data_IF_013691705589
#
_entry.id   IF_013691705589
#
_cell.length_a   1.000
_cell.length_b   1.000
_cell.length_c   1.000
_cell.angle_alpha   90.00
_cell.angle_beta   90.00
_cell.angle_gamma   90.00
#
_symmetry.space_group_name_H-M   'P 1'
#
loop_
_entity.id
_entity.type
_entity.pdbx_description
1 polymer ?
#
# COMPACT_ATOMS: atom_id res chain seq x y z
N UNK A 1 -16.40 -2.15 7.80
CA UNK A 1 -15.96 -2.90 8.98
C UNK A 1 -16.02 -1.79 10.17
N UNK A 2 -16.13 -3.24 11.46
CA UNK A 2 -16.28 -2.31 12.97
C UNK A 2 -14.77 -1.95 13.04
N UNK A 3 -14.63 -0.69 13.34
CA UNK A 3 -13.01 -0.03 13.44
C UNK A 3 -12.74 -0.03 14.93
N UNK A 4 -11.86 -0.67 15.29
CA UNK A 4 -11.28 -0.76 16.84
C UNK A 4 -10.68 0.73 17.38
N UNK A 5 -10.28 1.02 18.21
CA UNK A 5 -9.89 2.82 18.55
C UNK A 5 -8.66 2.94 17.77
N UNK A 6 -8.72 3.96 17.27
CA UNK A 6 -7.33 4.39 16.21
C UNK A 6 -6.35 4.28 16.96
N UNK A 7 -5.15 4.18 16.58
CA UNK A 7 -3.39 4.05 16.04
C UNK A 7 -3.09 5.05 15.40
N UNK A 8 -1.97 5.05 15.46
CA UNK A 8 -0.80 5.63 14.90
C UNK A 8 -0.99 5.01 13.26
N UNK A 9 -1.20 5.38 12.34
CA UNK A 9 -1.16 4.92 10.52
C UNK A 9 0.07 5.72 10.18
N UNK A 10 0.88 4.96 9.27
CA UNK A 10 1.59 5.96 8.40
C UNK A 10 1.17 5.98 7.63
N UNK A 11 0.14 5.31 6.62
CA UNK A 11 -0.42 5.90 5.55
C UNK A 11 0.13 4.99 3.73
N UNK A 12 1.67 5.47 4.15
CA UNK A 12 2.17 4.65 2.81
C UNK A 12 3.28 4.00 3.31
N UNK A 13 2.88 3.26 4.50
CA UNK A 13 3.86 1.84 4.84
C UNK A 13 4.17 0.80 3.08
N UNK A 14 5.41 1.27 2.73
CA UNK A 14 5.40 0.43 1.34
C UNK A 14 7.32 -0.36 1.93
N UNK A 15 7.80 -0.97 0.62
CA UNK A 15 9.45 -1.35 1.02
C UNK A 15 9.81 -0.30 0.17
N UNK A 16 9.61 1.13 -0.68
CA UNK A 16 10.14 2.05 -0.82
C UNK A 16 10.59 3.45 0.59
N UNK A 17 9.88 3.49 1.70
CA UNK A 17 9.77 4.01 2.63
C UNK A 17 9.89 3.27 3.86
N UNK A 18 10.88 1.94 3.97
CA UNK A 18 11.68 1.29 4.65
C UNK A 18 13.17 1.14 4.05
N UNK A 19 14.14 1.88 5.19
CA UNK A 19 15.31 1.37 5.67
C UNK A 19 15.78 -0.40 6.16
N UNK A 20 16.16 -1.05 5.55
CA UNK A 20 16.71 -2.23 6.22
C UNK A 20 18.64 -2.39 5.99
N UNK A 21 18.73 -2.85 6.79
CA UNK A 21 20.20 -3.54 7.22
C UNK A 21 20.43 -5.15 7.15
N UNK A 22 21.54 -5.52 7.46
CA UNK A 22 21.93 -7.06 8.14
C UNK A 22 20.98 -7.63 9.22
N UNK A 23 20.99 -6.61 9.86
CA UNK A 23 20.01 -6.66 11.17
C UNK A 23 18.75 -6.82 11.21
N UNK A 24 18.45 -6.33 10.08
CA UNK A 24 16.70 -6.49 9.90
C UNK A 24 16.40 -4.70 9.99
N UNK A 25 15.13 -4.71 9.79
CA UNK A 25 14.45 -3.30 9.61
C UNK A 25 14.92 -2.49 10.35
N UNK A 26 15.65 -0.95 10.15
CA UNK A 26 16.18 -0.04 10.71
C UNK A 26 15.53 1.17 10.81
N UNK A 27 14.91 1.47 9.98
CA UNK A 27 13.67 2.51 9.79
C UNK A 27 12.37 2.81 8.86
N UNK A 28 11.52 3.14 9.61
CA UNK A 28 9.96 3.85 8.19
C UNK A 28 10.74 5.35 8.06
N UNK A 29 10.59 5.88 7.26
CA UNK A 29 10.34 7.33 6.64
C UNK A 29 9.13 7.68 5.86
N UNK A 30 9.47 9.04 5.33
CA UNK A 30 7.98 9.44 4.44
C UNK A 30 7.10 9.55 5.14
N UNK A 31 6.66 10.02 6.46
CA UNK A 31 5.65 9.90 7.44
C UNK A 31 4.41 11.09 6.96
N UNK A 32 4.57 11.76 5.92
CA UNK A 32 3.76 12.71 5.81
C UNK A 32 2.78 12.85 5.56
N UNK A 33 2.05 11.40 5.38
CA UNK A 33 0.46 11.12 5.04
C UNK A 33 0.37 10.21 6.57
N UNK A 34 1.04 10.68 7.84
CA UNK A 34 0.60 9.77 9.06
C UNK A 34 -0.66 10.30 9.97
N UNK A 35 -1.80 9.65 10.26
CA UNK A 35 -3.00 9.85 10.79
C UNK A 35 -3.06 9.08 12.11
N UNK A 36 -4.21 9.28 12.66
CA UNK A 36 -4.74 8.68 13.68
C UNK A 36 -6.08 7.59 12.52
N UNK A 37 -5.99 6.28 12.61
CA UNK A 37 -6.90 5.43 11.87
C UNK A 37 -6.93 3.90 12.34
N UNK A 38 -7.12 2.90 11.25
CA UNK A 38 -7.78 1.73 11.26
C UNK A 38 -5.82 1.25 11.04
N UNK A 39 -5.08 0.14 11.98
CA UNK A 39 -3.83 -0.68 11.61
C UNK A 39 -4.25 -1.47 10.35
N UNK A 40 -4.76 -1.89 9.84
CA UNK A 40 -5.32 -2.61 8.97
C UNK A 40 -4.94 -1.99 7.49
N UNK A 41 -4.59 -0.60 7.36
CA UNK A 41 -4.61 0.36 6.37
C UNK A 41 -2.96 0.27 6.11
N UNK A 42 -2.46 0.62 6.55
CA UNK A 42 -0.98 -0.40 6.49
C UNK A 42 -0.93 -1.54 6.21
N UNK A 43 -0.96 -2.78 6.54
CA UNK A 43 -1.36 -4.10 6.16
C UNK A 43 -1.89 -3.89 5.03
N UNK A 44 -2.50 -3.66 4.40
CA UNK A 44 -3.80 -3.31 3.35
C UNK A 44 -3.12 -2.82 2.22
N UNK A 45 -2.14 -1.53 2.52
CA UNK A 45 -1.95 -0.75 1.76
C UNK A 45 -0.19 -1.78 0.98
N UNK A 46 0.23 -2.38 2.08
CA UNK A 46 1.52 -2.98 1.71
C UNK A 46 1.55 -3.98 1.15
N UNK A 47 0.41 -4.78 0.53
CA UNK A 47 -0.71 -5.63 -0.12
C UNK A 47 -0.93 -5.20 -1.22
N UNK A 48 -0.88 -4.42 -1.76
CA UNK A 48 -1.31 -3.21 -2.95
C UNK A 48 -0.14 -3.83 -4.25
N UNK A 49 -0.89 -4.42 -5.22
CA UNK A 49 -0.36 -5.02 -5.87
C UNK A 49 0.99 -4.17 -6.69
N UNK A 50 0.70 -2.86 -6.77
CA UNK A 50 1.85 -2.17 -7.49
C UNK A 50 2.67 -2.20 -6.61
N UNK A 51 3.28 -2.44 -5.60
CA UNK A 51 4.70 -2.38 -4.77
C UNK A 51 5.00 -3.74 -4.65
N UNK A 52 4.38 -4.85 -5.61
CA UNK A 52 5.27 -6.39 -5.76
C UNK A 52 6.31 -6.60 -6.86
N UNK A 53 5.87 -5.54 -7.72
CA UNK A 53 6.98 -5.43 -9.31
C UNK A 53 7.27 -6.63 -9.59
N UNK A 54 6.35 -7.25 -9.60
CA UNK A 54 6.01 -8.35 -10.28
C UNK A 54 6.00 -9.58 -9.98
N UNK A 55 6.51 -9.53 -8.21
CA UNK A 55 6.41 -11.11 -7.79
C UNK A 55 5.16 -11.40 -7.36
N UNK A 56 5.04 -12.82 -7.37
CA UNK A 56 3.57 -13.73 -6.98
C UNK A 56 3.26 -13.41 -5.25
N UNK A 57 3.82 -12.52 -4.71
CA UNK A 57 3.82 -12.95 -3.32
C UNK A 57 3.26 -11.78 -2.98
N UNK A 58 1.94 -11.93 -2.41
CA UNK A 58 1.55 -10.90 -2.05
C UNK A 58 2.03 -9.71 -0.96
N UNK A 59 2.82 -9.83 -0.13
CA UNK A 59 3.15 -8.54 0.36
C UNK A 59 4.25 -8.16 0.36
N UNK A 60 3.93 -7.05 -0.27
CA UNK A 60 5.15 -6.24 -0.91
C UNK A 60 6.25 -6.61 -1.72
N UNK A 61 5.95 -8.06 -2.40
CA UNK A 61 6.37 -9.15 -3.24
C UNK A 61 7.52 -9.87 -2.59
N UNK A 62 7.51 -9.73 -1.31
CA UNK A 62 8.50 -10.64 -0.31
C UNK A 62 8.28 -11.68 0.65
N UNK A 63 7.05 -11.74 0.92
CA UNK A 63 5.86 -12.28 1.36
C UNK A 63 4.51 -13.13 1.36
N UNK A 64 4.44 -13.60 2.30
CA UNK A 64 2.60 -14.19 2.37
C UNK A 64 1.92 -13.57 3.31
N UNK A 65 0.90 -13.19 3.11
CA UNK A 65 0.10 -12.97 3.72
C UNK A 65 -0.30 -13.55 5.34
N UNK A 66 -0.06 -14.90 5.39
CA UNK A 66 -0.09 -15.63 6.21
C UNK A 66 1.11 -15.21 7.77
N UNK A 67 2.49 -15.35 7.01
CA UNK A 67 3.72 -14.34 7.21
C UNK A 67 3.24 -12.98 8.23
N UNK A 68 3.06 -12.18 7.64
CA UNK A 68 2.70 -10.61 7.61
C UNK A 68 1.74 -10.83 9.33
N UNK A 69 0.76 -11.58 9.12
CA UNK A 69 -0.58 -11.34 10.01
C UNK A 69 0.15 -11.93 11.27
N UNK A 70 0.65 -12.70 11.07
CA UNK A 70 1.32 -13.74 12.13
C UNK A 70 2.45 -13.14 12.85
N UNK A 71 3.19 -12.62 11.96
CA UNK A 71 4.22 -11.12 12.44
C UNK A 71 3.64 -10.08 13.27
N UNK A 72 2.92 -9.71 12.81
CA UNK A 72 1.83 -8.49 13.09
C UNK A 72 1.28 -8.78 14.46
N UNK A 73 0.71 -9.97 14.90
CA UNK A 73 0.03 -10.29 16.24
C UNK A 73 1.16 -10.82 16.86
N UNK A 74 2.12 -10.90 16.77
CA UNK A 74 3.38 -11.39 17.66
C UNK A 74 4.15 -10.18 17.78
N UNK A 75 3.85 -9.43 17.38
CA UNK A 75 4.85 -7.75 17.85
C UNK A 75 3.88 -7.34 18.34
N UNK A 76 3.41 -7.95 18.99
CA UNK A 76 2.08 -7.13 19.45
C UNK A 76 0.67 -6.20 19.16
N UNK A 77 0.49 -6.05 17.57
CA UNK A 77 -0.75 -5.71 17.05
C UNK A 77 -1.56 -6.04 17.35
N UNK A 78 -3.25 -5.79 17.41
CA UNK A 78 -4.21 -6.33 17.50
C UNK A 78 -4.16 -8.07 16.70
N UNK A 79 -5.48 -8.24 16.77
CA UNK A 79 -5.67 -9.46 15.92
C UNK A 79 -6.23 -9.17 14.16
N UNK A 80 -5.49 -9.62 13.58
CA UNK A 80 -5.97 -9.02 12.30
C UNK A 80 -6.80 -10.03 11.41
N UNK A 81 -7.98 -8.84 11.12
CA UNK A 81 -9.16 -9.85 10.22
C UNK A 81 -8.59 -9.94 8.62
N UNK A 82 -8.63 -10.82 8.19
CA UNK A 82 -8.23 -10.71 6.54
C UNK A 82 -9.16 -9.94 5.73
N UNK A 83 -10.64 -9.90 5.98
CA UNK A 83 -11.51 -9.65 5.04
C UNK A 83 -10.90 -8.02 5.56
N UNK A 84 -10.74 -7.31 6.29
CA UNK A 84 -10.50 -5.79 6.63
C UNK A 84 -9.52 -5.93 6.00
N UNK A 85 -8.30 -6.32 6.06
CA UNK A 85 -7.09 -5.89 5.17
C UNK A 85 -7.46 -6.44 3.95
N UNK A 86 -7.94 -7.32 3.15
CA UNK A 86 -8.02 -7.27 2.13
C UNK A 86 -9.02 -5.64 1.51
N UNK A 87 -10.07 -5.45 2.25
CA UNK A 87 -10.54 -4.07 1.91
C UNK A 87 -9.46 -3.25 1.70
N UNK A 88 -9.28 -2.69 2.58
CA UNK A 88 -8.18 -1.77 2.61
C UNK A 88 -6.80 -2.08 1.32
N UNK A 89 -6.70 -3.39 1.57
CA UNK A 89 -5.90 -3.51 0.10
C UNK A 89 -6.65 -2.85 -1.47
N UNK A 90 -7.86 -3.12 -1.83
CA UNK A 90 -8.75 -3.30 -3.01
C UNK A 90 -8.76 -1.52 -2.53
N UNK A 91 -9.11 -1.02 -1.83
CA UNK A 91 -9.20 0.90 -1.30
C UNK A 91 -7.98 1.54 -1.75
N UNK A 92 -6.77 0.54 -1.25
CA UNK A 92 -5.28 1.02 -1.66
C UNK A 92 -5.10 1.22 -3.00
N UNK A 93 -5.75 0.42 -3.86
CA UNK A 93 -4.83 -0.16 -5.21
C UNK A 93 -6.20 1.41 -6.08
N UNK A 94 -7.21 1.47 -5.52
CA UNK A 94 -8.08 2.45 -5.64
C UNK A 94 -7.57 3.63 -5.85
N UNK A 95 -7.15 4.07 -4.20
CA UNK A 95 -5.95 5.36 -4.06
C UNK A 95 -5.04 4.94 -4.36
N UNK A 96 -4.03 4.50 -5.03
CA UNK A 96 -2.77 4.64 -5.69
C UNK A 96 -3.31 4.83 -7.21
N UNK A 97 -4.28 4.65 -8.16
CA UNK A 97 -5.03 4.94 -9.05
C UNK A 97 -5.16 6.49 -9.24
N UNK A 98 -5.78 6.51 -8.35
CA UNK A 98 -6.07 8.48 -8.30
C UNK A 98 -4.45 9.23 -8.06
N UNK A 99 -4.03 8.77 -7.06
CA UNK A 99 -2.61 9.53 -7.27
C UNK A 99 -1.91 9.57 -8.07
N UNK A 100 -1.89 8.63 -8.77
CA UNK A 100 -1.24 8.22 -10.52
C UNK A 100 -1.67 9.90 -11.28
N UNK A 101 -3.11 9.64 -11.18
CA UNK A 101 -3.92 10.70 -11.96
C UNK A 101 -3.42 12.14 -11.71
N UNK A 102 -3.21 12.58 -9.88
CA UNK A 102 -3.00 13.83 -9.70
C UNK A 102 -1.53 13.81 -10.05
N UNK A 103 -0.65 13.31 -9.52
CA UNK A 103 0.70 13.33 -10.40
C UNK A 103 1.31 13.29 -11.86
N UNK A 104 0.21 13.13 -12.41
CA UNK A 104 0.47 13.24 -13.97
C UNK A 104 -0.03 14.16 -14.21
N UNK A 105 -1.49 14.93 -13.65
CA UNK A 105 -1.78 16.17 -13.82
C UNK A 105 -0.88 17.11 -13.60
N UNK A 106 0.16 17.14 -12.34
CA UNK A 106 0.94 18.12 -11.84
C UNK A 106 2.39 18.29 -13.02
N UNK A 107 2.28 17.35 -13.94
CA UNK A 107 3.52 17.38 -14.56
C UNK A 107 2.56 18.13 -16.10
N UNK A 108 1.67 17.55 -16.18
CA UNK A 108 0.88 18.11 -17.76
C UNK A 108 0.42 19.61 -17.37
N UNK A 109 0.06 20.23 -16.05
CA UNK A 109 -0.49 21.44 -15.89
C UNK A 109 0.88 22.42 -15.89
N UNK A 110 2.08 21.96 -15.68
CA UNK A 110 3.16 22.25 -15.61
C UNK A 110 3.59 22.87 -13.86
N UNK A 111 3.10 22.78 -13.38
CA UNK A 111 3.38 22.20 -11.68
C UNK A 111 4.63 21.99 -11.05
N UNK A 112 4.99 20.76 -11.88
CA UNK A 112 6.48 20.15 -11.74
C UNK A 112 6.95 19.28 -12.98
N UNK A 113 7.69 20.11 -13.90
CA UNK A 113 7.94 18.82 -14.89
C UNK A 113 8.65 18.25 -14.40
N UNK A 114 8.68 16.69 -14.59
CA UNK A 114 9.23 15.16 -14.24
C UNK A 114 8.65 14.45 -15.09
N UNK A 115 9.95 14.03 -15.77
CA UNK A 115 9.31 12.41 -16.56
C UNK A 115 9.05 11.17 -15.87
N UNK A 116 9.18 11.26 -14.49
CA UNK A 116 8.55 10.18 -13.42
C UNK A 116 7.05 10.51 -13.26
N UNK A 117 6.79 11.65 -12.96
CA UNK A 117 5.48 12.20 -12.82
C UNK A 117 4.63 12.24 -14.46
N UNK A 118 5.07 11.82 -14.86
CA UNK A 118 4.25 11.53 -16.42
C UNK A 118 4.11 9.85 -16.81
N UNK A 119 5.59 9.31 -16.56
CA UNK A 119 5.31 8.21 -16.85
C UNK A 119 4.49 7.07 -15.80
N UNK A 120 4.33 7.78 -14.23
CA UNK A 120 3.56 7.44 -13.33
C UNK A 120 1.91 7.25 -14.05
N UNK A 121 1.69 8.14 -15.11
CA UNK A 121 0.33 8.11 -15.73
C UNK A 121 -0.31 7.31 -15.79
N UNK A 122 0.51 6.71 -16.56
CA UNK A 122 0.24 5.67 -17.41
C UNK A 122 -0.20 4.34 -16.78
N UNK A 123 0.37 4.63 -15.11
CA UNK A 123 -0.01 3.07 -14.19
C UNK A 123 -1.49 3.42 -14.27
N UNK A 124 -2.40 4.18 -14.51
CA UNK A 124 -3.94 4.54 -14.29
C UNK A 124 -4.59 3.27 -14.75
N UNK A 125 -4.07 2.37 -15.56
CA UNK A 125 -4.79 1.72 -16.81
C UNK A 125 -4.29 0.51 -15.81
N UNK A 126 -3.27 0.02 -15.36
CA UNK A 126 -2.46 -0.93 -14.35
C UNK A 126 -3.45 -1.18 -13.26
N UNK A 127 -3.68 -0.10 -12.84
CA UNK A 127 -4.39 -0.26 -11.24
C UNK A 127 -5.81 -0.37 -11.58
N UNK A 128 -6.62 0.13 -12.72
CA UNK A 128 -8.29 -0.10 -13.17
C UNK A 128 -8.37 -1.92 -12.92
N UNK A 129 -7.05 -2.04 -13.87
CA UNK A 129 -7.45 -3.60 -14.01
C UNK A 129 -7.20 -4.64 -12.89
N UNK A 130 -6.15 -4.18 -11.73
CA UNK A 130 -6.13 -4.81 -10.65
C UNK A 130 -7.01 -4.58 -9.85
N UNK A 131 -7.61 -3.45 -10.02
CA UNK A 131 -8.78 -3.13 -8.73
C UNK A 131 -9.96 -4.07 -9.82
N UNK A 132 -10.33 -4.68 -10.77
CA UNK A 132 -11.04 -5.44 -11.54
C UNK A 132 -11.07 -7.06 -11.23
N UNK A 133 -9.82 -7.14 -11.50
CA UNK A 133 -9.55 -8.69 -10.84
C UNK A 133 -9.92 -8.70 -9.60
N UNK A 134 -9.25 -7.80 -8.29
CA UNK A 134 -9.33 -8.15 -6.97
C UNK A 134 -10.97 -7.80 -6.97
N UNK A 135 -12.00 -7.16 -7.44
CA UNK A 135 -13.76 -6.93 -7.09
C UNK A 135 -14.41 -8.23 -7.40
N UNK A 136 -13.54 -9.06 -8.76
CA UNK A 136 -13.99 -10.50 -8.97
C UNK A 136 -13.43 -11.71 -8.21
N UNK A 137 -12.62 -11.22 -7.10
CA UNK A 137 -12.03 -12.46 -6.42
C UNK A 137 -10.97 -13.11 -7.22
N UNK A 138 -9.93 -12.20 -8.01
CA UNK A 138 -8.92 -13.06 -8.80
C UNK A 138 -7.80 -12.67 -8.67
N UNK A 139 -6.88 -12.44 -7.73
CA UNK A 139 -6.45 -11.97 -7.20
C UNK A 139 -4.83 -12.23 -7.43
#
# INVERSE_FOLDING_TARGET
PEVGPPVLVHGDFRLGNVIVGDDGLRAGIDWELAHLGDPMEDLGWLCVKAWRFGSSLPVAGVGEYRQLFEAYEAAGGGAVDPDVVRWWEVLGTLKWGVMCIMQANAHVAGLTRSHELAAIGRRVCENEHDLFLALEGRW
#
